data_IF_139460065452
#
_entry.id   IF_139460065452
#
_cell.length_a   1.000
_cell.length_b   1.000
_cell.length_c   1.000
_cell.angle_alpha   90.00
_cell.angle_beta   90.00
_cell.angle_gamma   90.00
#
_symmetry.space_group_name_H-M   'P 1'
#
loop_
_entity.id
_entity.type
_entity.pdbx_description
1 polymer ?
#
# COMPACT_ATOMS: atom_id res chain seq x y z
N UNK A 1 -13.63 0.16 -17.84
CA UNK A 1 -13.94 0.91 -16.43
C UNK A 1 -12.56 1.70 -17.28
N UNK A 2 -12.04 2.73 -17.82
CA UNK A 2 -10.68 3.46 -17.83
C UNK A 2 -9.99 2.77 -16.80
N UNK A 3 -8.36 2.88 -16.83
CA UNK A 3 -7.46 2.69 -15.75
C UNK A 3 -7.32 4.14 -14.92
N UNK A 4 -8.13 5.60 -15.61
CA UNK A 4 -8.19 6.49 -15.40
C UNK A 4 -9.19 7.17 -14.45
N UNK A 5 -10.24 6.09 -14.33
CA UNK A 5 -11.40 6.62 -14.11
C UNK A 5 -11.46 6.67 -12.26
N UNK A 6 -12.01 7.42 -11.79
CA UNK A 6 -11.74 7.87 -10.02
C UNK A 6 -11.86 6.94 -9.36
N UNK A 7 -12.76 5.62 -9.56
CA UNK A 7 -13.61 4.46 -8.85
C UNK A 7 -12.28 3.55 -8.99
N UNK A 8 -11.22 3.22 -10.51
CA UNK A 8 -10.29 2.20 -10.46
C UNK A 8 -9.06 2.59 -9.56
N UNK A 9 -8.86 3.98 -9.95
CA UNK A 9 -7.76 4.54 -8.54
C UNK A 9 -7.86 4.49 -7.50
N UNK A 10 -9.21 4.78 -7.10
CA UNK A 10 -9.76 4.52 -5.59
C UNK A 10 -9.29 3.23 -4.93
N UNK A 11 -9.66 1.98 -5.87
CA UNK A 11 -10.02 1.02 -5.50
C UNK A 11 -8.31 0.27 -5.66
N UNK A 12 -7.52 0.18 -6.58
CA UNK A 12 -6.19 0.02 -6.72
C UNK A 12 -5.56 0.66 -5.93
N UNK A 13 -5.45 2.32 -6.02
CA UNK A 13 -4.14 2.79 -5.36
C UNK A 13 -4.41 3.68 -4.13
N UNK A 14 -6.05 4.22 -3.63
CA UNK A 14 -6.14 4.98 -2.63
C UNK A 14 -6.16 3.70 -1.50
N UNK A 15 -6.80 3.02 -1.36
CA UNK A 15 -7.40 2.22 -0.54
C UNK A 15 -6.48 0.97 -0.01
N UNK A 16 -5.62 1.14 -0.89
CA UNK A 16 -4.23 -0.19 -0.47
C UNK A 16 -3.65 0.70 -0.02
N UNK A 17 -3.34 1.94 -0.44
CA UNK A 17 -2.27 3.22 -0.03
C UNK A 17 -2.63 3.14 1.74
N UNK A 18 -3.71 3.90 2.05
CA UNK A 18 -4.24 3.99 2.83
C UNK A 18 -3.90 3.03 3.90
N UNK A 19 -4.24 1.47 3.50
CA UNK A 19 -3.85 0.56 4.09
C UNK A 19 -2.50 0.40 4.55
N UNK A 20 -1.84 0.61 3.57
CA UNK A 20 -0.63 0.10 3.65
C UNK A 20 0.38 1.03 4.58
N UNK A 21 0.13 2.71 4.86
CA UNK A 21 0.11 3.54 5.45
C UNK A 21 -0.41 3.34 6.89
N UNK A 22 -1.12 2.47 7.05
CA UNK A 22 -1.68 2.13 8.59
C UNK A 22 -1.18 1.50 9.47
N UNK A 23 -0.15 0.42 8.10
CA UNK A 23 0.71 -0.39 8.66
C UNK A 23 1.55 -0.18 9.08
N UNK A 24 2.12 0.91 8.45
CA UNK A 24 3.69 1.74 8.74
C UNK A 24 3.23 2.26 10.21
N UNK A 25 2.60 2.95 10.33
CA UNK A 25 1.75 3.90 11.46
C UNK A 25 1.95 2.91 12.51
N UNK A 26 1.73 1.75 12.38
CA UNK A 26 1.36 0.71 13.58
C UNK A 26 2.69 0.08 13.62
N UNK A 27 3.52 -0.56 12.75
CA UNK A 27 4.89 -0.62 12.67
C UNK A 27 5.57 0.42 13.87
N UNK A 28 5.44 1.61 13.36
CA UNK A 28 5.92 2.84 14.21
C UNK A 28 5.67 2.82 15.43
N UNK A 29 4.13 2.43 16.04
CA UNK A 29 4.09 2.59 17.27
C UNK A 29 4.60 1.33 18.23
N UNK A 30 4.45 0.45 17.58
CA UNK A 30 4.83 -0.93 17.97
C UNK A 30 6.72 -0.64 18.46
N UNK A 31 7.53 0.29 16.97
CA UNK A 31 9.07 0.04 17.65
C UNK A 31 9.24 1.13 18.65
N UNK A 32 8.43 2.31 18.92
CA UNK A 32 8.07 3.19 20.18
C UNK A 32 7.84 2.57 21.56
N UNK A 33 6.85 1.47 21.42
CA UNK A 33 6.97 0.54 22.24
C UNK A 33 7.76 -0.17 22.97
N UNK A 34 8.79 -0.82 22.06
CA UNK A 34 9.56 -1.87 22.19
C UNK A 34 9.63 -3.23 21.76
N UNK A 35 8.60 -3.48 21.06
CA UNK A 35 8.25 -4.05 20.48
C UNK A 35 9.13 -4.91 19.48
N UNK A 36 9.67 -5.77 19.77
CA UNK A 36 11.06 -7.02 18.57
C UNK A 36 10.27 -6.87 17.50
N UNK A 37 8.99 -6.74 16.99
CA UNK A 37 8.36 -7.53 15.73
C UNK A 37 8.28 -5.97 14.76
N UNK A 38 8.16 -4.77 15.37
CA UNK A 38 7.69 -3.22 14.85
C UNK A 38 8.20 -3.32 13.31
N UNK A 39 9.80 -3.80 13.26
CA UNK A 39 9.62 -3.50 12.02
C UNK A 39 9.06 -4.24 10.97
N UNK A 40 8.17 -5.72 11.08
CA UNK A 40 8.10 -6.48 9.85
C UNK A 40 6.64 -5.50 9.61
N UNK A 41 5.99 -4.93 10.58
CA UNK A 41 4.84 -3.94 10.30
C UNK A 41 5.38 -3.03 9.51
N UNK A 42 6.26 -2.56 8.79
CA UNK A 42 7.01 -1.39 8.19
C UNK A 42 7.30 -1.88 6.94
N UNK A 43 8.07 -3.09 7.20
CA UNK A 43 8.42 -3.51 5.70
C UNK A 43 7.05 -4.44 4.89
N UNK A 44 5.83 -5.07 5.85
CA UNK A 44 4.84 -5.30 5.26
C UNK A 44 4.39 -4.14 4.51
N UNK A 45 3.74 -3.04 5.38
CA UNK A 45 2.80 -1.56 4.88
C UNK A 45 4.02 -1.04 3.34
N UNK A 46 5.60 -1.01 3.49
CA UNK A 46 6.55 -0.84 2.12
C UNK A 46 5.84 -1.42 1.11
N UNK A 47 6.28 -3.19 1.43
CA UNK A 47 6.04 -4.27 0.67
C UNK A 47 4.81 -4.11 -0.09
N UNK A 48 3.16 -3.58 0.74
CA UNK A 48 2.06 -3.73 0.13
C UNK A 48 1.94 -2.69 -0.85
N UNK A 49 1.84 -1.50 -0.73
CA UNK A 49 2.39 -0.10 -1.29
C UNK A 49 3.12 -0.52 -2.87
N UNK A 50 4.24 -0.99 -2.61
CA UNK A 50 5.15 -1.14 -3.43
C UNK A 50 4.34 -2.07 -4.87
N UNK A 51 3.97 -3.26 -4.36
CA UNK A 51 3.01 -4.46 -5.12
C UNK A 51 1.64 -3.55 -5.28
N UNK A 52 0.92 -2.61 -4.59
CA UNK A 52 -0.25 -1.64 -5.34
C UNK A 52 0.02 -1.00 -6.82
N UNK A 53 1.44 -0.13 -6.43
CA UNK A 53 2.08 0.54 -7.54
C UNK A 53 2.43 -0.42 -8.39
N UNK A 54 2.72 -1.40 -8.28
CA UNK A 54 3.23 -2.18 -9.65
C UNK A 54 2.41 -2.91 -10.50
N UNK A 55 1.30 -3.08 -9.74
CA UNK A 55 -0.20 -3.54 -10.27
C UNK A 55 -0.59 -2.75 -10.81
N UNK A 56 -1.21 -1.74 -10.33
CA UNK A 56 -1.50 -0.14 -11.39
C UNK A 56 -0.91 -0.11 -12.69
N UNK A 57 1.01 0.41 -12.35
CA UNK A 57 1.72 0.09 -13.67
C UNK A 57 1.12 -0.73 -14.31
N UNK A 58 1.19 -2.03 -14.13
CA UNK A 58 0.67 -3.15 -15.00
C UNK A 58 -0.91 -3.07 -15.95
N UNK A 59 -1.85 -2.69 -15.27
CA UNK A 59 -3.19 -2.52 -15.41
C UNK A 59 -2.95 -1.35 -16.65
N UNK A 60 -2.01 -0.14 -16.37
CA UNK A 60 -1.98 1.05 -17.23
C UNK A 60 -1.38 0.87 -18.29
N UNK A 61 -0.62 -0.23 -18.43
CA UNK A 61 0.35 -0.94 -19.58
C UNK A 61 -0.39 -1.57 -20.25
N UNK A 62 -1.18 -2.62 -19.89
CA UNK A 62 -1.71 -3.83 -20.29
C UNK A 62 -3.13 -3.68 -20.70
N UNK A 63 -3.91 -3.12 -20.14
CA UNK A 63 -5.42 -3.14 -20.35
C UNK A 63 -5.96 -1.35 -20.27
N UNK A 64 -4.64 -0.58 -21.05
CA UNK A 64 -5.15 0.75 -21.50
C UNK A 64 -5.29 0.71 -23.10
#
# INVERSE_FOLDING_TARGET
>A
MSPTDPQFLYIMLILPGLFGMTLIGEGLVKIYHEELYGWISIVLGIAFIGLAVLVYFYFSQNLA
#
